data_IF_099670364784
#
_entry.id   IF_099670364784
#
_cell.length_a   1.000
_cell.length_b   1.000
_cell.length_c   1.000
_cell.angle_alpha   90.00
_cell.angle_beta   90.00
_cell.angle_gamma   90.00
#
_symmetry.space_group_name_H-M   'P 1'
#
loop_
_entity.id
_entity.type
_entity.pdbx_description
1 polymer ?
#
# COMPACT_ATOMS: atom_id res chain seq x y z
N UNK A 1 -17.41 14.11 42.74
CA UNK A 1 -18.34 15.24 42.51
C UNK A 1 -19.19 14.92 41.87
N UNK A 2 -19.53 13.43 41.02
CA UNK A 2 -20.86 13.82 39.91
C UNK A 2 -21.65 13.07 40.97
N UNK A 3 -21.51 12.21 41.93
CA UNK A 3 -22.07 11.70 43.03
C UNK A 3 -22.65 12.67 43.84
N UNK A 4 -22.40 13.22 44.40
CA UNK A 4 -22.97 14.64 45.42
C UNK A 4 -23.73 15.29 44.25
N UNK A 5 -23.87 15.80 43.05
CA UNK A 5 -24.39 16.41 42.08
C UNK A 5 -25.95 15.62 41.92
N UNK A 6 -25.57 14.28 41.88
CA UNK A 6 -26.47 13.12 41.39
C UNK A 6 -27.83 13.20 42.96
N UNK A 7 -27.57 13.47 44.05
CA UNK A 7 -28.48 13.72 45.23
C UNK A 7 -28.07 11.99 45.97
N UNK A 8 -26.94 11.65 45.84
CA UNK A 8 -26.87 10.05 46.27
C UNK A 8 -25.84 10.39 47.52
N UNK A 9 -26.91 10.26 48.66
CA UNK A 9 -26.15 9.94 50.09
C UNK A 9 -24.99 9.08 50.17
N UNK A 10 -25.28 7.63 49.57
CA UNK A 10 -24.63 6.61 49.68
C UNK A 10 -23.84 6.19 48.05
N UNK A 11 -22.61 5.85 47.84
CA UNK A 11 -22.03 5.18 46.64
C UNK A 11 -21.81 4.21 46.97
N UNK A 12 -22.11 3.04 46.03
CA UNK A 12 -21.51 1.56 46.32
C UNK A 12 -19.72 1.87 45.94
N UNK A 13 -19.01 1.65 47.11
CA UNK A 13 -17.63 1.29 46.79
C UNK A 13 -16.87 0.28 47.21
N UNK A 14 -16.34 -0.78 46.74
CA UNK A 14 -15.46 -2.02 46.87
C UNK A 14 -14.01 -1.11 47.01
N UNK A 15 -14.29 -1.30 48.62
CA UNK A 15 -12.59 -1.38 49.15
C UNK A 15 -11.66 -2.15 49.46
N UNK A 16 -10.69 -1.84 48.55
CA UNK A 16 -9.37 -3.09 48.65
C UNK A 16 -7.89 -2.07 48.93
N UNK A 17 -7.45 -2.95 49.80
CA UNK A 17 -6.24 -2.71 50.53
C UNK A 17 -5.05 -2.70 49.32
N UNK A 18 -5.00 -1.15 49.14
CA UNK A 18 -3.55 -1.12 47.99
C UNK A 18 -2.41 -0.79 48.27
N UNK A 19 -1.28 -1.12 48.49
CA UNK A 19 0.22 0.19 48.55
C UNK A 19 0.01 1.36 47.94
N UNK A 20 0.56 2.38 47.90
CA UNK A 20 0.18 3.35 47.93
C UNK A 20 0.85 3.32 45.94
N UNK A 21 1.99 2.84 45.54
CA UNK A 21 2.40 2.69 44.12
C UNK A 21 1.21 1.82 43.51
N UNK A 22 0.76 0.83 44.13
CA UNK A 22 -0.65 0.05 43.72
C UNK A 22 -1.85 0.97 43.08
N UNK A 23 -2.01 1.57 43.98
CA UNK A 23 -3.18 2.78 44.26
C UNK A 23 -2.70 3.65 42.93
N UNK A 24 -1.43 4.38 43.07
CA UNK A 24 -1.14 5.19 41.62
C UNK A 24 -1.40 4.53 40.46
N UNK A 25 -1.03 3.46 40.27
CA UNK A 25 -1.11 2.27 39.24
C UNK A 25 -2.67 2.11 38.77
N UNK A 26 -3.49 1.99 40.04
CA UNK A 26 -4.89 1.71 39.54
C UNK A 26 -5.32 2.83 39.01
N UNK A 27 -5.21 4.21 39.69
CA UNK A 27 -5.86 5.86 38.93
C UNK A 27 -5.33 5.97 37.56
N UNK A 28 -4.02 5.77 37.53
CA UNK A 28 -3.22 5.54 35.93
C UNK A 28 -4.36 4.75 34.93
N UNK A 29 -4.48 3.97 35.19
CA UNK A 29 -5.43 2.74 34.96
C UNK A 29 -6.46 2.95 34.43
N UNK A 30 -7.14 3.80 35.44
CA UNK A 30 -9.11 3.86 35.28
C UNK A 30 -8.87 5.35 34.88
N UNK A 31 -7.94 6.22 34.25
CA UNK A 31 -8.03 7.33 34.00
C UNK A 31 -7.41 6.91 32.43
N UNK A 32 -6.88 5.94 32.11
CA UNK A 32 -6.09 5.79 30.78
C UNK A 32 -7.07 4.93 29.81
N UNK A 33 -7.69 3.67 30.63
CA UNK A 33 -8.69 3.10 30.10
C UNK A 33 -10.26 3.73 30.17
N UNK A 34 -10.05 5.01 29.96
CA UNK A 34 -11.98 5.72 30.28
C UNK A 34 -12.13 5.30 28.84
N UNK A 35 -13.84 5.37 28.32
CA UNK A 35 -14.34 4.65 27.55
C UNK A 35 -14.15 5.24 26.29
N UNK A 36 -13.96 6.74 25.87
CA UNK A 36 -13.91 7.65 25.28
C UNK A 36 -12.82 8.25 24.27
N UNK A 37 -11.49 7.48 24.45
CA UNK A 37 -10.49 7.97 23.82
C UNK A 37 -10.67 7.46 22.71
N UNK A 38 -10.63 8.71 21.25
CA UNK A 38 -10.33 8.56 19.64
C UNK A 38 -9.32 7.83 19.79
N UNK A 39 -8.97 6.31 18.67
CA UNK A 39 -7.79 6.23 18.49
C UNK A 39 -6.60 6.66 17.98
N UNK A 40 -7.02 8.21 17.90
CA UNK A 40 -5.78 8.95 17.42
C UNK A 40 -5.15 9.63 19.24
N UNK A 41 -6.40 9.85 19.75
CA UNK A 41 -5.47 10.65 21.05
C UNK A 41 -5.13 9.39 22.26
N UNK A 42 -5.48 8.32 22.00
CA UNK A 42 -5.11 6.62 22.57
C UNK A 42 -3.49 6.80 22.07
N UNK A 43 -3.66 6.62 20.39
CA UNK A 43 -2.08 6.52 19.80
C UNK A 43 -1.17 7.54 20.38
N UNK A 44 -1.70 8.36 20.56
CA UNK A 44 -0.84 9.93 21.51
C UNK A 44 -0.63 9.83 22.67
N UNK A 45 -1.24 8.91 23.52
CA UNK A 45 -0.92 9.05 24.98
C UNK A 45 -0.53 7.11 24.85
N UNK A 46 -0.34 6.07 24.19
CA UNK A 46 0.75 5.31 24.21
C UNK A 46 1.92 5.97 24.04
N UNK A 47 2.31 6.40 22.86
CA UNK A 47 3.05 6.95 22.11
C UNK A 47 4.02 7.35 23.46
N UNK A 48 3.12 8.72 24.28
CA UNK A 48 3.87 8.98 25.24
C UNK A 48 4.64 8.17 26.66
N UNK A 49 3.68 7.58 26.67
CA UNK A 49 4.20 6.19 27.88
C UNK A 49 5.46 5.62 27.62
N UNK A 50 5.30 5.36 26.39
CA UNK A 50 6.61 4.48 25.73
C UNK A 50 7.81 5.55 25.14
N UNK A 51 7.89 6.85 25.18
CA UNK A 51 8.83 7.93 25.31
C UNK A 51 9.45 8.30 26.87
N UNK A 52 8.21 8.37 27.76
CA UNK A 52 8.64 9.00 29.07
C UNK A 52 8.87 7.38 30.06
N UNK A 53 8.98 6.13 29.11
CA UNK A 53 9.55 5.19 29.67
C UNK A 53 8.39 4.38 30.89
N UNK A 54 7.38 5.35 31.21
CA UNK A 54 6.75 4.83 32.31
C UNK A 54 6.19 3.26 32.74
N UNK A 55 5.88 2.80 31.38
CA UNK A 55 5.65 1.42 30.66
C UNK A 55 6.33 0.94 29.38
N UNK A 56 6.33 -0.43 29.47
CA UNK A 56 6.96 -1.17 27.85
C UNK A 56 6.21 -1.45 27.20
N UNK A 57 6.48 -2.02 25.94
CA UNK A 57 4.83 -2.52 25.08
C UNK A 57 4.37 -3.59 25.80
N UNK A 58 5.52 -4.41 26.03
CA UNK A 58 4.61 -5.96 26.94
C UNK A 58 3.83 -5.46 27.71
N UNK A 59 4.11 -4.79 28.76
CA UNK A 59 2.85 -4.34 30.23
C UNK A 59 1.84 -3.11 29.64
N UNK A 60 2.08 -2.44 29.01
CA UNK A 60 0.56 -2.27 27.61
C UNK A 60 -0.09 -3.55 26.91
N UNK A 61 0.16 -4.34 26.23
CA UNK A 61 -0.07 -4.96 26.01
C UNK A 61 -1.02 -6.15 26.84
N UNK A 62 -0.67 -6.27 27.66
CA UNK A 62 -1.12 -7.08 28.90
C UNK A 62 -2.05 -6.35 29.55
N UNK A 63 -1.84 -4.73 29.75
CA UNK A 63 -3.37 -4.31 30.92
C UNK A 63 -4.40 -3.88 29.61
N UNK A 64 -3.84 -4.27 27.58
CA UNK A 64 -5.06 -4.10 27.21
C UNK A 64 -5.84 -5.07 26.68
N UNK A 65 -4.55 -6.40 27.24
CA UNK A 65 -5.34 -7.41 26.92
C UNK A 65 -5.40 -8.00 25.21
N UNK A 66 -4.46 -7.01 24.80
CA UNK A 66 -4.00 -7.05 23.50
C UNK A 66 -2.38 -7.39 23.00
N UNK A 67 -2.28 -7.95 21.99
CA UNK A 67 -1.22 -8.45 21.30
C UNK A 67 -0.36 -6.99 21.25
N UNK A 68 0.84 -7.69 21.29
CA UNK A 68 2.42 -6.31 21.31
C UNK A 68 2.33 -5.48 19.99
N UNK A 69 2.04 -6.45 18.92
CA UNK A 69 1.75 -6.03 17.46
C UNK A 69 0.18 -4.52 17.57
N UNK A 70 -0.71 -4.94 18.35
CA UNK A 70 -1.61 -3.88 18.31
C UNK A 70 -1.18 -2.73 19.16
N UNK A 71 -0.66 -3.01 19.94
CA UNK A 71 0.05 -1.39 20.67
C UNK A 71 1.19 -1.09 19.70
N UNK A 72 2.16 -1.22 18.69
CA UNK A 72 2.93 -0.78 18.04
C UNK A 72 2.32 -0.31 16.97
N UNK A 73 1.29 -1.20 16.38
CA UNK A 73 0.46 -0.63 15.32
C UNK A 73 -0.43 0.89 15.60
N UNK A 74 -0.90 0.63 16.80
CA UNK A 74 -1.69 1.72 17.59
C UNK A 74 -0.96 3.47 17.84
N UNK A 75 0.63 2.90 18.22
CA UNK A 75 1.86 3.95 18.39
C UNK A 75 2.07 4.50 17.42
N UNK A 76 2.05 3.48 15.80
CA UNK A 76 2.24 4.47 14.63
C UNK A 76 1.17 5.04 14.22
N UNK A 77 0.16 5.32 14.40
CA UNK A 77 -1.08 6.12 14.29
C UNK A 77 -0.37 7.42 14.47
N UNK A 78 -0.34 7.52 15.79
CA UNK A 78 0.48 9.11 16.26
C UNK A 78 1.41 9.77 15.28
N UNK A 79 1.97 9.04 14.32
CA UNK A 79 3.07 9.51 13.66
C UNK A 79 2.16 9.44 11.78
N UNK A 80 1.04 9.41 11.79
CA UNK A 80 0.79 9.60 10.07
C UNK A 80 0.45 11.04 10.31
N UNK A 81 0.06 11.55 8.61
CA UNK A 81 0.27 12.43 8.45
C UNK A 81 -1.31 13.46 9.14
N UNK A 82 -1.10 14.77 9.30
CA UNK A 82 -2.02 15.42 9.97
C UNK A 82 -3.04 15.25 9.49
N UNK A 83 -3.50 15.27 8.01
CA UNK A 83 -4.92 15.08 6.92
C UNK A 83 -5.42 13.85 7.37
N UNK A 84 -4.70 12.22 7.44
CA UNK A 84 -5.47 11.67 7.73
C UNK A 84 -5.69 11.28 9.63
N UNK A 85 -4.73 11.86 10.29
CA UNK A 85 -5.44 11.91 11.84
C UNK A 85 -6.59 12.51 11.91
N UNK A 86 -6.56 13.85 11.14
CA UNK A 86 -8.04 14.84 11.47
C UNK A 86 -8.94 13.71 10.70
N UNK A 87 -8.68 13.37 9.99
CA UNK A 87 -10.05 12.45 9.29
C UNK A 87 -10.52 11.46 10.35
N UNK A 88 -9.52 10.67 10.91
CA UNK A 88 -9.73 9.64 12.11
C UNK A 88 -10.60 10.17 12.95
N UNK A 89 -9.67 11.20 13.51
CA UNK A 89 -10.59 12.37 14.97
C UNK A 89 -11.86 12.66 14.61
N UNK A 90 -12.49 12.53 13.22
CA UNK A 90 -13.68 13.23 13.10
C UNK A 90 -14.87 12.01 12.76
N UNK A 91 -13.78 10.52 12.72
CA UNK A 91 -14.60 9.71 12.52
C UNK A 91 -15.17 9.46 10.67
N UNK A 92 -14.72 10.33 9.93
CA UNK A 92 -15.26 10.18 8.50
C UNK A 92 -14.31 9.05 7.54
N UNK A 93 -12.73 8.29 8.30
CA UNK A 93 -12.71 7.42 7.55
C UNK A 93 -12.27 6.35 8.99
N UNK A 94 -12.54 4.73 8.66
CA UNK A 94 -11.77 4.03 9.44
C UNK A 94 -10.39 3.92 9.57
N UNK A 95 -9.97 3.70 10.53
CA UNK A 95 -8.10 3.29 10.83
C UNK A 95 -7.40 2.52 9.81
N UNK A 96 -8.22 1.32 9.70
CA UNK A 96 -8.18 0.17 8.59
C UNK A 96 -7.91 0.66 7.08
N UNK A 97 -8.67 1.93 6.85
CA UNK A 97 -8.92 2.64 5.76
C UNK A 97 -7.81 3.67 5.47
N UNK A 98 -7.57 4.28 6.85
CA UNK A 98 -6.67 5.68 6.89
C UNK A 98 -5.52 4.53 6.57
N UNK A 99 -4.98 3.77 7.33
CA UNK A 99 -3.74 2.96 7.46
C UNK A 99 -3.06 3.43 6.01
N UNK A 100 -3.90 2.54 5.04
CA UNK A 100 -3.48 2.27 3.83
C UNK A 100 -2.99 4.11 3.01
N UNK A 101 -3.73 4.84 3.64
CA UNK A 101 -3.35 5.56 2.77
C UNK A 101 -2.15 6.72 3.31
N UNK A 102 -2.06 6.51 4.64
CA UNK A 102 -0.89 6.75 4.92
C UNK A 102 0.27 6.51 5.15
N UNK A 103 0.65 5.09 3.82
CA UNK A 103 1.73 5.06 3.49
C UNK A 103 2.05 5.38 1.82
N UNK A 104 1.49 6.45 1.60
CA UNK A 104 1.25 7.04 0.06
C UNK A 104 2.44 7.95 0.32
N UNK A 105 3.60 8.49 -0.09
CA UNK A 105 4.37 9.10 -0.04
C UNK A 105 4.39 10.57 -0.54
N UNK A 106 3.08 10.52 -1.57
CA UNK A 106 2.86 12.08 -2.34
C UNK A 106 1.97 11.94 -1.53
N UNK A 107 2.36 13.69 -0.86
CA UNK A 107 1.04 14.71 -0.09
C UNK A 107 0.15 14.66 -0.79
N UNK A 108 0.10 15.32 -2.36
CA UNK A 108 -0.71 16.09 -2.64
C UNK A 108 -1.68 14.98 -3.38
N UNK A 109 -0.96 13.87 -3.55
CA UNK A 109 -1.90 12.51 -4.27
C UNK A 109 -2.42 11.64 -2.79
N UNK A 110 -2.33 11.97 -1.74
CA UNK A 110 -2.44 10.90 -0.60
C UNK A 110 -3.82 12.27 -0.35
N UNK A 111 -3.64 13.44 -0.25
CA UNK A 111 -4.50 14.70 0.06
C UNK A 111 -6.19 14.55 -0.85
N UNK A 112 -5.76 14.14 -2.26
CA UNK A 112 -6.59 13.82 -3.00
C UNK A 112 -7.52 12.32 -2.89
N UNK A 113 -6.77 12.04 -2.87
CA UNK A 113 -7.52 10.14 -2.45
C UNK A 113 -8.00 10.24 -0.77
N UNK A 114 -7.81 11.05 0.23
CA UNK A 114 -8.29 11.04 1.43
C UNK A 114 -9.54 11.48 1.63
N UNK A 115 -9.51 12.91 0.33
CA UNK A 115 -10.79 13.63 0.00
C UNK A 115 -12.12 12.82 -0.74
N UNK A 116 -11.56 11.99 -1.58
CA UNK A 116 -12.51 10.78 -2.01
C UNK A 116 -12.66 9.74 -1.21
N UNK A 117 -11.71 9.42 0.08
CA UNK A 117 -12.04 8.60 0.45
C UNK A 117 -13.39 9.14 1.69
N UNK A 118 -12.98 10.45 2.21
CA UNK A 118 -14.30 10.80 3.07
C UNK A 118 -15.77 10.87 1.78
N UNK A 119 -15.40 11.59 1.03
CA UNK A 119 -16.64 11.89 0.35
C UNK A 119 -17.29 10.48 -0.52
N UNK A 120 -16.51 8.74 -0.34
CA UNK A 120 -17.63 7.79 -0.97
C UNK A 120 -17.59 6.91 0.18
N UNK A 121 -16.75 6.94 1.46
CA UNK A 121 -17.15 6.19 2.47
C UNK A 121 -15.70 4.94 1.90
N UNK A 122 -14.85 4.98 1.76
CA UNK A 122 -13.92 4.15 0.86
C UNK A 122 -14.08 3.35 2.32
N UNK A 123 -13.90 1.69 1.86
CA UNK A 123 -13.61 0.81 3.24
C UNK A 123 -12.24 0.36 2.81
N UNK A 124 -11.19 -0.44 3.74
CA UNK A 124 -10.33 -0.90 3.55
C UNK A 124 -9.60 -1.28 2.39
N UNK A 125 -10.70 -2.01 1.92
CA UNK A 125 -10.30 -2.78 0.73
C UNK A 125 -9.95 -1.98 -0.62
N UNK A 126 -11.11 -0.99 -0.47
CA UNK A 126 -10.76 -0.01 -1.74
C UNK A 126 -9.53 0.55 -1.55
N UNK A 127 -8.98 1.23 -0.34
CA UNK A 127 -7.82 1.92 0.16
C UNK A 127 -6.63 1.16 -0.02
N UNK A 128 -6.53 0.12 -0.05
CA UNK A 128 -5.56 -0.98 -0.26
C UNK A 128 -5.48 -1.17 -2.03
N UNK A 129 -6.39 -1.36 -2.63
CA UNK A 129 -6.27 -1.09 -4.34
C UNK A 129 -5.79 0.27 -4.70
N UNK A 130 -5.72 1.19 -4.30
CA UNK A 130 -5.18 2.72 -4.75
C UNK A 130 -3.97 2.85 -4.13
N UNK A 131 -3.70 1.78 -2.94
CA UNK A 131 -2.33 2.04 -2.34
C UNK A 131 -1.12 1.41 -3.32
N UNK A 132 -2.03 -0.26 -3.92
CA UNK A 132 -1.29 -1.14 -4.89
C UNK A 132 -1.50 0.02 -6.30
N UNK A 133 -2.43 0.38 -6.69
CA UNK A 133 -2.00 1.14 -8.13
C UNK A 133 -0.66 2.43 -7.11
N UNK A 134 -1.05 2.71 -6.55
CA UNK A 134 0.61 4.08 -6.47
C UNK A 134 1.68 3.40 -6.19
N UNK A 135 1.61 2.17 -5.75
CA UNK A 135 3.06 1.86 -5.81
C UNK A 135 3.59 1.27 -7.16
N UNK A 136 2.76 0.35 -8.02
CA UNK A 136 2.53 0.32 -9.67
C UNK A 136 2.98 1.39 -10.58
N UNK A 137 2.50 2.85 -10.31
CA UNK A 137 3.18 3.71 -10.71
C UNK A 137 4.19 4.42 -10.50
N UNK A 138 4.88 3.82 -9.19
CA UNK A 138 6.24 4.42 -8.85
C UNK A 138 7.46 3.39 -9.79
N UNK A 139 8.36 4.28 -10.27
CA UNK A 139 9.45 3.62 -10.96
C UNK A 139 10.28 2.50 -9.92
N UNK A 140 10.56 1.31 -9.75
CA UNK A 140 11.15 0.27 -9.56
C UNK A 140 12.33 1.02 -9.00
N UNK A 141 12.49 0.74 -7.38
CA UNK A 141 13.88 1.50 -7.11
C UNK A 141 15.53 1.28 -7.91
N UNK A 142 15.45 -0.43 -7.99
CA UNK A 142 16.11 -0.34 -9.04
C UNK A 142 16.56 0.61 -10.34
N UNK A 143 15.75 0.87 -11.03
CA UNK A 143 15.58 2.01 -11.95
C UNK A 143 15.69 3.56 -11.49
N UNK A 144 15.75 3.66 -10.19
CA UNK A 144 16.16 5.12 -9.11
C UNK A 144 17.63 5.39 -9.37
N UNK A 145 18.06 4.39 -8.80
CA UNK A 145 19.47 4.07 -8.40
C UNK A 145 20.70 3.37 -9.91
N UNK A 146 20.28 3.48 -10.84
CA UNK A 146 20.27 3.28 -12.35
C UNK A 146 21.16 4.49 -13.49
N UNK A 147 22.68 4.41 -13.21
CA UNK A 147 22.95 5.63 -13.31
C UNK A 147 22.38 5.62 -14.83
N UNK A 148 21.89 7.01 -14.97
CA UNK A 148 21.02 7.55 -16.30
C UNK A 148 22.67 7.13 -17.67
N UNK A 149 21.72 6.48 -18.26
CA UNK A 149 22.11 6.08 -19.81
C UNK A 149 22.84 7.61 -20.37
N UNK A 150 23.92 6.92 -20.85
CA UNK A 150 24.78 8.06 -20.88
C UNK A 150 24.45 9.21 -22.40
N UNK A 151 24.05 9.99 -22.22
CA UNK A 151 23.44 11.03 -23.70
C UNK A 151 24.30 10.69 -24.86
N UNK A 152 24.02 9.66 -25.78
CA UNK A 152 24.21 9.07 -26.84
C UNK A 152 24.53 7.59 -26.75
N UNK A 153 23.84 6.85 -25.95
CA UNK A 153 24.07 5.55 -26.23
C UNK A 153 22.89 5.15 -27.46
N UNK A 154 23.24 4.62 -27.98
CA UNK A 154 22.41 4.11 -29.77
C UNK A 154 21.06 3.82 -28.64
N UNK A 155 19.86 4.56 -28.88
CA UNK A 155 18.40 3.83 -28.75
C UNK A 155 18.66 2.60 -29.94
N UNK A 156 18.71 1.76 -29.39
CA UNK A 156 18.59 0.16 -30.32
C UNK A 156 16.79 0.33 -30.78
N UNK A 157 17.03 0.76 -32.31
CA UNK A 157 16.05 0.82 -32.67
C UNK A 157 15.05 -0.75 -32.34
N UNK A 158 14.25 -0.90 -31.92
CA UNK A 158 13.12 -2.42 -31.52
C UNK A 158 12.81 -2.38 -33.15
N UNK A 159 13.66 -3.05 -33.58
CA UNK A 159 13.21 -3.62 -35.28
C UNK A 159 12.47 -4.96 -34.86
N UNK A 160 11.16 -4.94 -35.67
CA UNK A 160 9.84 -5.97 -35.48
C UNK A 160 9.66 -6.76 -36.08
N UNK A 161 10.30 -8.25 -35.82
CA UNK A 161 10.11 -9.10 -35.98
C UNK A 161 9.23 -9.89 -36.78
N UNK A 162 9.34 -10.67 -37.66
CA UNK A 162 8.27 -11.67 -38.08
C UNK A 162 8.60 -13.31 -38.85
N UNK A 163 7.79 -13.72 -38.92
CA UNK A 163 8.25 -15.52 -39.10
C UNK A 163 7.77 -15.30 -40.71
N UNK A 164 8.73 -15.61 -41.15
CA UNK A 164 8.77 -16.20 -43.08
C UNK A 164 7.41 -17.50 -43.57
N UNK A 165 6.72 -17.24 -44.08
CA UNK A 165 5.50 -17.65 -44.52
C UNK A 165 6.17 -18.88 -45.26
N UNK A 166 7.36 -18.84 -45.59
CA UNK A 166 8.17 -19.72 -46.44
C UNK A 166 8.99 -21.02 -45.71
N UNK A 167 9.38 -20.86 -44.77
CA UNK A 167 10.46 -21.66 -44.21
C UNK A 167 10.18 -21.40 -42.53
N UNK A 168 9.13 -20.21 -41.59
CA UNK A 168 8.43 -19.97 -40.21
C UNK A 168 9.75 -19.80 -39.65
N UNK A 169 11.18 -19.58 -40.13
CA UNK A 169 11.94 -18.51 -39.58
C UNK A 169 11.66 -17.24 -39.37
N UNK A 170 11.84 -16.54 -37.96
CA UNK A 170 11.72 -15.42 -37.46
C UNK A 170 13.02 -14.73 -38.13
N UNK A 171 12.61 -13.32 -38.68
CA UNK A 171 13.47 -12.58 -39.31
C UNK A 171 12.91 -11.06 -39.28
N UNK A 172 14.13 -10.00 -38.76
CA UNK A 172 13.91 -8.57 -39.02
C UNK A 172 12.72 -7.89 -40.27
N UNK A 173 11.75 -7.34 -40.14
CA UNK A 173 10.93 -7.03 -41.26
C UNK A 173 11.58 -6.13 -42.20
N UNK A 174 13.02 -5.52 -42.15
CA UNK A 174 13.98 -5.14 -43.01
C UNK A 174 14.46 -5.86 -43.75
N UNK A 175 14.87 -7.32 -43.20
CA UNK A 175 15.39 -8.23 -44.21
C UNK A 175 14.14 -8.85 -44.94
N UNK A 176 12.94 -8.88 -44.89
CA UNK A 176 12.11 -9.39 -45.81
C UNK A 176 11.61 -8.54 -46.90
N UNK A 177 10.98 -9.74 -47.81
CA UNK A 177 10.73 -8.92 -49.17
C UNK A 177 9.00 -8.76 -48.85
N UNK A 178 8.89 -7.20 -49.05
CA UNK A 178 7.76 -6.78 -49.58
C UNK A 178 6.77 -7.04 -50.32
N UNK A 179 6.32 -7.99 -50.58
CA UNK A 179 5.31 -8.91 -51.80
C UNK A 179 4.02 -8.75 -52.02
N UNK A 180 3.66 -7.26 -52.43
CA UNK A 180 1.91 -7.16 -52.59
C UNK A 180 0.96 -7.59 -53.39
N UNK A 181 0.18 -9.12 -52.50
CA UNK A 181 -0.51 -9.49 -52.74
C UNK A 181 -2.00 -9.49 -52.07
N UNK A 182 -2.86 -9.80 -52.70
CA UNK A 182 -4.32 -10.11 -52.01
C UNK A 182 -4.70 -10.69 -51.06
N UNK A 183 -5.93 -10.19 -50.16
CA UNK A 183 -5.82 -11.29 -48.59
C UNK A 183 -6.87 -12.68 -49.12
N UNK A 184 -6.47 -13.10 -50.32
CA UNK A 184 -6.88 -14.41 -51.19
C UNK A 184 -5.59 -15.15 -50.85
N UNK A 185 -4.34 -14.71 -51.61
CA UNK A 185 -3.39 -15.06 -52.06
C UNK A 185 -2.49 -15.52 -51.06
N UNK A 186 -2.69 -14.29 -49.46
CA UNK A 186 -2.09 -14.50 -48.40
C UNK A 186 -2.44 -15.56 -47.83
N UNK A 187 -3.71 -16.18 -47.38
CA UNK A 187 -4.37 -16.97 -47.10
C UNK A 187 -4.14 -18.30 -47.72
N UNK A 188 -3.85 -18.50 -49.12
CA UNK A 188 -3.21 -20.12 -50.34
C UNK A 188 -1.64 -19.93 -49.26
N UNK A 189 -1.04 -18.73 -49.13
CA UNK A 189 0.13 -19.22 -48.69
C UNK A 189 0.55 -19.63 -47.60
N UNK A 190 -0.33 -18.90 -46.31
CA UNK A 190 -0.42 -19.48 -45.25
C UNK A 190 -0.58 -21.51 -44.92
N UNK A 191 -1.58 -21.45 -45.95
CA UNK A 191 -1.79 -23.22 -46.07
C UNK A 191 -0.23 -23.92 -46.35
N UNK A 192 0.12 -23.15 -47.82
CA UNK A 192 1.25 -23.83 -47.93
C UNK A 192 2.32 -23.73 -47.05
N UNK A 193 2.94 -22.92 -46.66
CA UNK A 193 3.98 -23.10 -45.59
C UNK A 193 3.51 -23.76 -44.27
N UNK A 194 2.46 -24.32 -44.00
CA UNK A 194 2.04 -24.86 -42.78
C UNK A 194 1.79 -26.56 -43.28
N UNK A 195 1.90 -26.82 -44.66
CA UNK A 195 2.03 -28.35 -45.29
C UNK A 195 3.22 -29.09 -44.86
N UNK A 196 4.54 -28.08 -44.67
CA UNK A 196 5.69 -29.09 -44.13
C UNK A 196 6.37 -29.69 -45.51
N UNK A 197 6.31 -29.47 -46.64
CA UNK A 197 7.00 -29.01 -47.89
C UNK A 197 8.42 -28.05 -47.52
N UNK A 198 9.44 -28.54 -46.96
CA UNK A 198 10.90 -28.20 -47.02
C UNK A 198 11.19 -27.54 -48.27
N UNK A 199 11.10 -26.62 -48.52
CA UNK A 199 11.74 -25.68 -49.44
C UNK A 199 13.05 -25.35 -48.75
N UNK A 200 14.45 -26.70 -48.96
CA UNK A 200 15.25 -25.58 -49.11
C UNK A 200 15.68 -24.92 -49.18
N UNK A 201 15.73 -23.61 -49.16
CA UNK A 201 16.38 -22.30 -49.17
C UNK A 201 17.36 -22.33 -49.01
N UNK A 202 18.68 -22.66 -49.89
CA UNK A 202 20.34 -22.46 -49.96
C UNK A 202 20.89 -21.15 -49.73
N UNK A 203 21.53 -20.39 -48.92
CA UNK A 203 21.68 -19.20 -48.52
C UNK A 203 22.52 -18.84 -49.38
N UNK A 204 21.69 -17.83 -50.03
CA UNK A 204 22.64 -17.11 -51.14
C UNK A 204 24.13 -16.16 -50.29
N UNK A 205 25.06 -16.89 -50.98
CA UNK A 205 26.33 -16.25 -50.37
C UNK A 205 26.65 -14.89 -50.65
N UNK A 206 26.50 -14.10 -49.49
CA UNK A 206 26.44 -12.55 -49.87
C UNK A 206 28.15 -12.31 -50.31
N UNK A 207 27.73 -11.67 -52.07
CA UNK A 207 29.13 -11.00 -52.24
C UNK A 207 29.02 -9.67 -51.93
#
# INVERSE_FOLDING_TARGET
VAARMAGHEVVPCFVREADAGVAAEIGFAENFFRKDLSPVELAGALKDCLIRKTMTVKELAAGFHKSEHWVNSMVAIADWPREILEAIHHKEISVSAASNLALITDEKYRGFLVSQAIANGATARATAAWLQAFQTMQPPEDAVTAEPVPPGAPAIPMVPQSPCLCCSQIFPINEMSHVPICGGCIQVLRTVGASGGGVTIEPKQQT
#
